data_IF_477062953331
#
_entry.id   IF_477062953331
#
_cell.length_a   1.000
_cell.length_b   1.000
_cell.length_c   1.000
_cell.angle_alpha   90.00
_cell.angle_beta   90.00
_cell.angle_gamma   90.00
#
_symmetry.space_group_name_H-M   'P 1'
#
loop_
_entity.id
_entity.type
_entity.pdbx_description
1 polymer ?
#
# COMPACT_ATOMS: atom_id res chain seq x y z
N UNK A 1 -10.60 11.15 38.78
CA UNK A 1 -9.23 11.35 38.28
C UNK A 1 -9.63 9.93 37.70
N UNK A 2 -10.02 9.26 36.42
CA UNK A 2 -9.45 7.44 36.41
C UNK A 2 -7.90 7.20 35.77
N UNK A 3 -7.67 6.11 35.85
CA UNK A 3 -6.15 5.86 35.46
C UNK A 3 -6.09 6.26 33.67
N UNK A 4 -5.06 6.59 33.36
CA UNK A 4 -4.60 6.95 32.10
C UNK A 4 -5.65 8.28 31.15
N UNK A 5 -6.15 9.17 31.87
CA UNK A 5 -6.88 10.09 31.77
C UNK A 5 -5.50 11.11 31.33
N UNK A 6 -4.76 11.67 32.09
CA UNK A 6 -3.54 12.04 32.24
C UNK A 6 -2.25 11.68 31.74
N UNK A 7 -1.40 11.97 30.79
CA UNK A 7 -0.44 11.40 30.30
C UNK A 7 0.86 12.16 30.09
N UNK A 8 2.04 11.75 30.89
CA UNK A 8 3.29 12.63 30.80
C UNK A 8 4.10 11.88 29.65
N UNK A 9 4.05 10.87 29.07
CA UNK A 9 4.85 10.09 28.16
C UNK A 9 3.62 9.40 27.00
N UNK A 10 4.04 8.87 25.81
CA UNK A 10 2.58 8.24 25.02
C UNK A 10 2.19 6.78 25.96
N UNK A 11 3.36 5.78 26.72
CA UNK A 11 3.20 4.79 26.91
C UNK A 11 2.38 4.95 28.43
N UNK A 12 2.01 5.51 28.92
CA UNK A 12 0.66 5.98 30.10
C UNK A 12 -0.66 5.45 29.41
N UNK A 13 -0.61 5.88 28.13
CA UNK A 13 -1.84 5.62 26.83
C UNK A 13 -2.51 4.03 26.96
N UNK A 14 -1.36 3.52 27.01
CA UNK A 14 -1.68 2.16 26.52
C UNK A 14 -2.49 1.19 27.73
N UNK A 15 -2.11 1.68 29.66
CA UNK A 15 -2.85 0.89 30.28
C UNK A 15 -4.29 1.77 29.93
N UNK A 16 -4.98 2.45 29.54
CA UNK A 16 -6.21 3.05 29.19
C UNK A 16 -6.47 2.71 27.93
N UNK A 17 -5.98 2.98 26.70
CA UNK A 17 -6.21 1.66 25.64
C UNK A 17 -5.22 1.73 24.66
N UNK A 18 -5.07 0.15 23.76
CA UNK A 18 -4.09 -0.03 23.15
C UNK A 18 -3.58 0.98 22.00
N UNK A 19 -4.65 1.54 21.49
CA UNK A 19 -4.67 2.50 20.41
C UNK A 19 -4.97 3.62 20.76
N UNK A 20 -4.40 4.24 21.99
CA UNK A 20 -4.55 5.56 22.60
C UNK A 20 -2.79 6.03 21.94
N UNK A 21 -2.95 7.65 22.29
CA UNK A 21 -1.41 8.34 22.50
C UNK A 21 -2.07 9.55 23.00
N UNK A 22 -0.72 9.61 23.89
CA UNK A 22 -0.70 10.85 24.61
C UNK A 22 -0.70 12.66 23.63
N UNK A 23 -1.76 12.95 24.20
CA UNK A 23 -2.08 14.24 23.28
C UNK A 23 -1.07 15.75 24.05
N UNK A 24 -0.09 15.54 23.90
CA UNK A 24 0.52 17.47 24.56
C UNK A 24 -0.22 18.28 24.88
N UNK A 25 -0.90 18.86 25.65
CA UNK A 25 -0.99 20.29 25.99
C UNK A 25 -0.07 21.35 26.21
N UNK A 26 1.03 21.03 26.74
CA UNK A 26 2.36 21.41 27.31
C UNK A 26 3.18 20.36 26.82
N UNK A 27 4.18 20.75 26.30
CA UNK A 27 5.49 20.04 25.75
C UNK A 27 5.94 19.69 26.80
N UNK A 28 5.98 18.12 27.09
CA UNK A 28 6.75 17.43 28.56
C UNK A 28 6.47 17.84 29.15
N UNK A 29 5.44 18.46 29.94
CA UNK A 29 4.70 18.05 31.09
C UNK A 29 3.55 17.89 31.04
N UNK A 30 2.52 17.55 30.64
CA UNK A 30 1.14 17.00 30.19
C UNK A 30 0.40 16.74 28.90
N UNK A 31 0.08 15.71 29.06
CA UNK A 31 -1.30 15.29 27.61
C UNK A 31 -2.00 14.66 28.83
N UNK A 32 -2.93 14.37 27.15
CA UNK A 32 -4.22 13.69 27.62
C UNK A 32 -3.98 12.83 26.79
N UNK A 33 -4.50 11.39 27.11
CA UNK A 33 -4.91 10.41 26.20
C UNK A 33 -6.01 10.25 25.35
N UNK A 34 -5.84 10.56 23.47
CA UNK A 34 -6.45 9.99 22.87
C UNK A 34 -6.43 9.20 22.02
N UNK A 35 -7.97 8.94 21.58
CA UNK A 35 -7.61 7.77 20.25
C UNK A 35 -6.87 8.18 19.06
N UNK A 36 -5.80 7.27 18.87
CA UNK A 36 -5.16 7.48 17.40
C UNK A 36 -6.50 7.51 16.36
N UNK A 37 -6.24 8.30 15.05
CA UNK A 37 -7.16 8.39 14.14
C UNK A 37 -7.02 6.76 13.16
N UNK A 38 -7.88 6.34 13.07
CA UNK A 38 -9.70 7.26 12.66
C UNK A 38 -10.40 6.47 13.75
N UNK A 39 -10.08 6.01 15.04
CA UNK A 39 -10.84 6.03 16.28
C UNK A 39 -11.30 7.24 16.78
N UNK A 40 -12.55 7.23 17.42
CA UNK A 40 -13.01 8.12 18.57
C UNK A 40 -13.35 7.21 19.82
N UNK A 41 -13.25 8.25 20.84
CA UNK A 41 -13.73 7.78 22.23
C UNK A 41 -14.98 7.63 22.52
N UNK A 42 -15.27 6.35 22.66
CA UNK A 42 -16.81 6.34 23.24
C UNK A 42 -16.41 5.46 24.60
N UNK A 43 -16.81 6.28 25.56
CA UNK A 43 -16.55 6.28 26.86
C UNK A 43 -15.29 6.35 27.44
N UNK A 44 -14.96 4.87 28.15
CA UNK A 44 -13.53 4.36 28.37
C UNK A 44 -12.71 3.71 26.98
N UNK A 45 -13.55 3.34 26.29
CA UNK A 45 -12.48 2.60 25.26
C UNK A 45 -12.54 3.56 23.28
N UNK A 46 -11.20 3.06 22.81
CA UNK A 46 -11.40 3.27 20.99
C UNK A 46 -12.45 2.67 20.69
N UNK A 47 -12.92 3.56 19.78
CA UNK A 47 -13.99 2.48 18.59
C UNK A 47 -13.74 3.41 17.14
N UNK A 48 -13.57 2.33 16.44
CA UNK A 48 -13.98 3.19 14.78
C UNK A 48 -14.77 4.46 14.86
N UNK A 49 -14.28 5.37 14.13
CA UNK A 49 -15.64 6.52 14.01
C UNK A 49 -16.15 6.14 12.35
N UNK A 50 -17.74 5.99 12.91
CA UNK A 50 -18.16 5.43 11.41
C UNK A 50 -18.88 6.93 10.96
N UNK A 51 -17.73 8.09 10.88
CA UNK A 51 -17.80 9.13 10.23
C UNK A 51 -17.00 9.41 9.66
N UNK A 52 -16.05 8.52 9.93
CA UNK A 52 -14.66 8.78 8.60
C UNK A 52 -14.99 7.94 7.38
N UNK A 53 -15.29 8.35 6.26
CA UNK A 53 -15.49 7.75 5.00
C UNK A 53 -14.40 6.29 4.36
N UNK A 54 -14.76 5.37 4.48
CA UNK A 54 -13.44 4.33 4.05
C UNK A 54 -12.27 5.52 3.05
N UNK A 55 -10.90 5.02 3.28
CA UNK A 55 -10.23 5.08 2.18
C UNK A 55 -10.76 4.52 0.76
N UNK A 56 -11.28 4.57 -0.12
CA UNK A 56 -11.39 4.32 -1.45
C UNK A 56 -10.02 3.14 -1.36
N UNK A 57 -10.10 1.98 -1.83
CA UNK A 57 -9.47 1.14 -2.08
C UNK A 57 -8.92 1.21 -3.77
N UNK A 58 -7.63 1.41 -3.97
CA UNK A 58 -7.60 1.26 -5.36
C UNK A 58 -8.19 0.72 -6.47
N UNK A 59 -9.20 1.37 -7.41
CA UNK A 59 -10.19 -0.03 -8.43
C UNK A 59 -9.32 -0.10 -9.75
N UNK A 60 -8.12 0.11 -9.42
CA UNK A 60 -6.94 -0.71 -10.52
C UNK A 60 -6.72 -1.95 -10.48
N UNK A 61 -7.36 -2.64 -10.57
CA UNK A 61 -6.87 -4.27 -11.33
C UNK A 61 -8.64 -4.40 -12.25
N UNK A 62 -8.79 -3.22 -13.29
CA UNK A 62 -9.70 -3.74 -14.09
C UNK A 62 -9.89 -5.18 -15.25
N UNK A 63 -10.38 -6.06 -15.27
CA UNK A 63 -10.20 -7.46 -15.80
C UNK A 63 -9.70 -7.80 -17.36
N UNK A 64 -9.44 -5.83 -18.53
CA UNK A 64 -9.46 -5.89 -19.36
C UNK A 64 -8.21 -6.57 -20.17
N UNK A 65 -7.32 -6.96 -19.37
CA UNK A 65 -6.09 -7.29 -20.25
C UNK A 65 -5.78 -9.11 -20.14
N UNK A 66 -7.49 -9.58 -19.89
CA UNK A 66 -6.71 -11.17 -20.30
C UNK A 66 -7.20 -11.31 -22.18
N UNK A 67 -7.89 -10.42 -22.34
CA UNK A 67 -8.40 -10.62 -23.89
C UNK A 67 -7.56 -9.98 -24.69
N UNK A 68 -6.46 -9.20 -24.54
CA UNK A 68 -5.37 -8.94 -25.23
C UNK A 68 -4.45 -10.03 -25.82
N UNK A 69 -4.14 -10.60 -24.17
CA UNK A 69 -3.00 -11.60 -24.55
C UNK A 69 -3.51 -13.21 -25.51
N UNK A 70 -4.73 -13.29 -25.79
CA UNK A 70 -5.34 -14.30 -26.17
C UNK A 70 -4.79 -14.21 -27.93
N UNK A 71 -5.15 -12.57 -28.00
CA UNK A 71 -5.21 -12.33 -29.92
C UNK A 71 -3.41 -12.44 -30.33
N UNK A 72 -2.74 -12.07 -29.09
CA UNK A 72 -1.38 -12.45 -29.95
C UNK A 72 -0.77 -13.77 -30.09
N UNK A 73 -1.25 -14.53 -29.06
CA UNK A 73 -0.83 -15.95 -29.43
C UNK A 73 -1.53 -16.68 -30.45
N UNK A 74 -2.57 -16.65 -31.09
CA UNK A 74 -3.33 -16.87 -32.11
C UNK A 74 -2.88 -16.61 -33.56
N UNK A 75 -1.87 -15.56 -33.86
CA UNK A 75 -1.43 -15.46 -34.94
C UNK A 75 0.14 -15.60 -35.25
N UNK A 76 0.62 -15.86 -34.48
CA UNK A 76 1.98 -16.37 -34.81
C UNK A 76 2.06 -17.99 -34.58
N UNK A 77 1.07 -18.74 -35.27
CA UNK A 77 0.97 -19.82 -35.90
C UNK A 77 1.04 -20.28 -37.08
N UNK A 78 0.58 -19.26 -37.85
CA UNK A 78 0.36 -19.55 -38.96
C UNK A 78 1.68 -18.81 -40.24
N UNK A 79 2.64 -18.48 -39.43
CA UNK A 79 3.69 -18.38 -40.32
C UNK A 79 5.12 -18.56 -40.35
N UNK A 80 5.56 -19.89 -40.11
CA UNK A 80 6.51 -20.71 -40.07
C UNK A 80 6.52 -21.86 -41.08
N UNK A 81 6.85 -22.05 -42.42
CA UNK A 81 7.68 -23.30 -42.67
C UNK A 81 7.43 -22.66 -44.53
N UNK A 82 8.50 -21.94 -45.56
CA UNK A 82 9.10 -21.61 -46.88
C UNK A 82 10.68 -21.81 -46.63
N UNK A 83 11.06 -22.89 -46.93
CA UNK A 83 12.39 -23.01 -47.29
C UNK A 83 13.75 -22.09 -47.53
N UNK A 84 15.00 -22.63 -47.43
CA UNK A 84 16.66 -22.86 -47.45
C UNK A 84 16.86 -21.71 -48.51
N UNK A 85 17.98 -21.87 -48.39
CA UNK A 85 19.07 -21.32 -49.36
C UNK A 85 20.09 -19.83 -49.55
N UNK A 86 21.27 -20.29 -48.51
CA UNK A 86 22.45 -19.93 -49.71
C UNK A 86 23.31 -18.86 -49.32
N UNK A 87 24.70 -18.64 -48.83
CA UNK A 87 25.44 -17.97 -49.10
C UNK A 87 25.63 -16.57 -50.11
N UNK A 88 26.86 -16.05 -48.97
CA UNK A 88 28.45 -15.66 -49.62
C UNK A 88 28.74 -14.51 -48.52
N UNK A 89 30.37 -15.21 -48.42
CA UNK A 89 31.03 -14.72 -47.74
C UNK A 89 31.39 -13.36 -48.13
N UNK A 90 32.32 -12.09 -47.18
CA UNK A 90 33.98 -12.17 -46.99
C UNK A 90 34.55 -10.86 -46.25
N UNK A 91 35.26 -11.61 -45.08
CA UNK A 91 36.45 -10.70 -44.75
C UNK A 91 36.41 -9.07 -44.35
N UNK A 92 36.81 -8.70 -43.36
CA UNK A 92 37.48 -7.12 -43.54
C UNK A 92 37.79 -7.00 -41.80
N UNK A 93 39.06 -7.46 -41.48
CA UNK A 93 40.13 -6.86 -40.65
C UNK A 93 40.06 -5.35 -40.05
N UNK A 94 40.09 -4.87 -38.63
CA UNK A 94 41.18 -3.98 -38.38
C UNK A 94 40.36 -3.71 -36.54
N UNK A 95 40.88 -3.58 -35.69
CA UNK A 95 42.30 -2.79 -34.76
C UNK A 95 41.73 -1.96 -33.51
N UNK A 96 42.09 -2.05 -32.71
CA UNK A 96 42.86 -1.24 -31.45
C UNK A 96 42.73 -2.09 -30.17
#
# INVERSE_FOLDING_TARGET
AKLGEVCYEHAHCRLWDLESHCDFLIPDLFGRCQCTAPMRREGDVCRPDNLVRPVPLPEHLSPTQESIIKEITERERDKGTVTEGQKDEIDGEHDT
#
